data_IF_473684598381
#
_entry.id   IF_473684598381
#
_cell.length_a   1.000
_cell.length_b   1.000
_cell.length_c   1.000
_cell.angle_alpha   90.00
_cell.angle_beta   90.00
_cell.angle_gamma   90.00
#
_symmetry.space_group_name_H-M   'P 1'
#
loop_
_entity.id
_entity.type
_entity.pdbx_description
1 polymer ?
#
# COMPACT_ATOMS: atom_id res chain seq x y z
N UNK A 1 14.39 32.42 6.34
CA UNK A 1 14.84 33.26 5.80
C UNK A 1 16.83 33.71 5.92
N UNK A 2 17.38 34.26 5.03
CA UNK A 2 18.95 34.74 4.91
C UNK A 2 18.58 35.74 6.12
N UNK A 3 19.16 36.07 7.30
CA UNK A 3 19.21 37.03 8.13
C UNK A 3 20.46 37.53 7.79
N UNK A 4 21.76 37.16 7.04
CA UNK A 4 22.62 37.31 7.19
C UNK A 4 23.13 38.56 6.39
N UNK A 5 24.61 39.34 6.43
CA UNK A 5 24.75 39.76 4.86
C UNK A 5 24.96 40.03 3.82
N UNK A 6 25.31 38.39 3.45
CA UNK A 6 26.08 37.87 2.05
C UNK A 6 24.85 36.72 1.65
N UNK A 7 24.71 36.58 0.31
CA UNK A 7 23.86 35.45 -0.34
C UNK A 7 24.66 34.17 0.31
N UNK A 8 23.06 33.14 0.36
CA UNK A 8 23.27 31.72 0.50
C UNK A 8 22.93 30.89 -0.34
N UNK A 9 23.81 30.02 -0.78
CA UNK A 9 23.56 29.43 -1.90
C UNK A 9 23.04 27.58 -0.70
N UNK A 10 22.09 27.36 -0.98
CA UNK A 10 21.37 26.12 -0.96
C UNK A 10 21.60 24.81 -1.62
N UNK A 11 22.78 23.93 -0.88
CA UNK A 11 23.38 23.02 -1.25
C UNK A 11 22.16 21.10 -1.12
N UNK A 12 21.72 21.47 -0.15
CA UNK A 12 20.72 20.38 -0.15
C UNK A 12 19.76 20.55 1.35
N UNK A 13 18.35 19.61 0.89
CA UNK A 13 17.48 19.80 2.28
C UNK A 13 17.60 18.45 3.06
N UNK A 14 17.45 18.41 4.05
CA UNK A 14 17.71 17.10 4.96
C UNK A 14 16.47 16.92 5.46
N UNK A 15 15.94 15.84 5.96
CA UNK A 15 15.01 15.11 6.62
C UNK A 15 15.80 13.89 7.64
N UNK A 16 15.56 14.11 9.19
CA UNK A 16 16.21 13.60 10.35
C UNK A 16 17.63 13.00 9.71
N UNK A 17 18.19 13.98 9.44
CA UNK A 17 20.01 14.18 8.76
C UNK A 17 20.31 13.11 7.97
N UNK A 18 19.15 12.91 6.88
CA UNK A 18 19.13 12.23 5.89
C UNK A 18 18.62 13.25 4.61
N UNK A 19 19.59 13.28 3.30
CA UNK A 19 19.21 14.14 2.36
C UNK A 19 18.09 13.63 1.91
N UNK A 20 16.90 14.59 1.32
CA UNK A 20 15.97 14.30 1.10
C UNK A 20 16.37 14.14 -0.72
N UNK A 21 15.10 13.35 -1.12
CA UNK A 21 15.42 13.21 -2.46
C UNK A 21 14.55 13.71 -3.81
N UNK A 22 13.80 14.73 -2.78
CA UNK A 22 12.57 15.67 -3.92
C UNK A 22 12.44 16.68 -2.73
N UNK A 23 12.89 17.89 -3.01
CA UNK A 23 12.13 18.98 -2.67
C UNK A 23 12.13 20.06 -3.83
N UNK A 24 11.08 21.36 -4.28
CA UNK A 24 10.94 22.34 -4.81
C UNK A 24 10.96 23.99 -4.22
N UNK A 25 11.21 24.80 -4.70
CA UNK A 25 11.25 26.20 -4.21
C UNK A 25 9.51 26.67 -4.58
N UNK A 26 8.80 27.03 -3.57
CA UNK A 26 7.65 27.38 -3.92
C UNK A 26 7.89 29.08 -4.50
N UNK A 27 8.99 29.53 -3.65
CA UNK A 27 9.34 31.25 -4.19
C UNK A 27 10.63 31.07 -3.50
N UNK A 28 11.09 31.75 -4.87
CA UNK A 28 12.71 32.30 -5.31
C UNK A 28 13.75 31.18 -5.87
N UNK A 29 15.01 30.99 -5.32
CA UNK A 29 15.67 29.87 -6.01
C UNK A 29 16.68 29.15 -4.84
N UNK A 30 17.68 28.61 -5.18
CA UNK A 30 18.35 27.99 -4.32
C UNK A 30 19.62 28.82 -3.67
N UNK A 31 19.64 30.37 -4.23
CA UNK A 31 20.10 31.62 -3.99
C UNK A 31 20.00 32.36 -3.29
N UNK A 32 19.83 32.19 -2.10
CA UNK A 32 18.93 33.48 -1.04
C UNK A 32 19.39 34.71 -0.05
N UNK A 33 19.73 35.76 -1.21
CA UNK A 33 20.13 36.89 -0.77
C UNK A 33 20.09 37.63 0.82
N UNK A 34 20.90 38.73 0.77
CA UNK A 34 20.72 38.80 2.06
C UNK A 34 19.19 39.70 2.35
N UNK A 35 18.36 38.99 3.50
CA UNK A 35 17.04 39.62 4.16
C UNK A 35 16.36 39.08 3.33
N UNK A 36 16.12 38.26 2.23
CA UNK A 36 15.37 37.32 1.18
C UNK A 36 14.99 35.94 1.98
N UNK A 37 13.69 35.58 1.56
CA UNK A 37 13.10 34.62 2.24
C UNK A 37 12.39 33.43 1.22
N UNK A 38 12.89 32.40 0.54
CA UNK A 38 12.64 31.59 0.02
C UNK A 38 11.63 30.35 1.04
N UNK A 39 10.50 30.17 0.23
CA UNK A 39 9.60 28.98 0.95
C UNK A 39 10.16 27.32 0.01
N UNK A 40 10.19 26.42 0.68
CA UNK A 40 10.49 24.99 0.05
C UNK A 40 9.47 24.54 0.66
N UNK A 41 9.55 23.13 -0.73
CA UNK A 41 8.10 22.35 -0.65
C UNK A 41 8.70 20.81 -0.60
N UNK A 42 8.87 20.51 0.47
CA UNK A 42 9.72 18.86 0.65
C UNK A 42 8.51 17.65 0.17
N UNK A 43 8.66 16.83 -0.57
CA UNK A 43 8.11 15.68 -0.91
C UNK A 43 8.80 14.11 -0.43
N UNK A 44 8.43 13.90 1.11
CA UNK A 44 8.85 12.76 1.71
C UNK A 44 7.73 11.99 2.29
N UNK A 45 8.15 10.54 2.68
CA UNK A 45 6.97 10.39 3.97
C UNK A 45 7.31 10.80 5.20
N UNK A 46 6.06 11.23 5.64
CA UNK A 46 6.09 11.96 7.01
C UNK A 46 5.11 10.87 8.02
N UNK A 47 5.79 10.44 9.25
CA UNK A 47 4.97 9.57 10.11
C UNK A 47 4.25 10.42 11.02
N UNK A 48 2.87 10.11 10.82
CA UNK A 48 2.00 10.78 11.52
C UNK A 48 1.95 10.85 13.10
N UNK A 49 1.86 12.13 14.05
CA UNK A 49 2.55 12.24 15.35
C UNK A 49 4.10 11.94 15.81
N UNK A 50 4.97 12.03 14.67
CA UNK A 50 6.37 11.96 14.70
C UNK A 50 6.92 13.43 14.64
N UNK A 51 7.92 13.81 15.49
CA UNK A 51 8.69 15.45 15.45
C UNK A 51 9.46 14.64 14.09
N UNK A 52 9.71 15.74 13.24
CA UNK A 52 10.79 15.53 12.04
C UNK A 52 11.55 16.55 12.15
N UNK A 53 12.73 16.44 12.02
CA UNK A 53 13.84 17.62 11.49
C UNK A 53 14.22 17.85 10.15
N UNK A 54 13.87 18.68 10.12
CA UNK A 54 14.00 19.52 8.76
C UNK A 54 15.43 20.44 8.93
N UNK A 55 16.67 20.15 7.67
CA UNK A 55 17.61 20.94 7.97
C UNK A 55 18.07 21.24 6.53
N UNK A 56 18.61 22.03 6.30
CA UNK A 56 19.03 22.78 5.06
C UNK A 56 20.68 23.31 5.48
N UNK A 57 21.20 22.48 4.42
CA UNK A 57 22.78 22.43 4.43
C UNK A 57 22.68 23.68 3.10
N UNK A 58 23.79 24.37 3.17
CA UNK A 58 24.15 25.49 2.65
C UNK A 58 25.34 25.21 1.91
N UNK A 59 26.46 25.48 0.70
CA UNK A 59 27.55 25.50 0.09
C UNK A 59 28.83 25.29 0.93
N UNK A 60 28.60 26.49 1.86
CA UNK A 60 29.13 26.96 2.99
C UNK A 60 29.06 25.99 4.32
N UNK A 61 28.79 24.84 3.64
CA UNK A 61 28.43 23.71 5.09
C UNK A 61 27.93 24.29 6.79
N UNK A 62 27.03 25.51 6.10
CA UNK A 62 26.56 25.72 7.65
C UNK A 62 24.97 25.28 7.25
N UNK A 63 24.28 24.16 8.83
CA UNK A 63 22.89 24.16 8.66
C UNK A 63 22.28 24.72 9.36
N UNK A 64 20.84 25.34 8.79
CA UNK A 64 19.99 25.75 9.99
C UNK A 64 18.88 24.67 10.07
N UNK A 65 18.24 24.43 11.33
CA UNK A 65 17.76 23.49 11.45
C UNK A 65 16.27 24.15 12.16
N UNK A 66 15.26 23.15 11.52
CA UNK A 66 13.79 23.80 12.02
C UNK A 66 12.96 22.21 11.96
N UNK A 67 12.11 21.99 13.01
CA UNK A 67 11.41 20.97 14.08
C UNK A 67 10.04 21.24 13.80
N UNK A 68 9.39 20.26 12.99
CA UNK A 68 7.90 20.47 13.07
C UNK A 68 7.41 18.92 13.42
N UNK A 69 5.62 18.84 14.05
CA UNK A 69 5.54 17.79 14.29
C UNK A 69 4.54 17.45 12.56
N UNK A 70 4.60 16.92 12.70
CA UNK A 70 3.72 16.15 11.31
C UNK A 70 1.92 16.19 11.87
N UNK A 71 0.98 16.65 11.22
CA UNK A 71 -0.55 17.25 11.83
C UNK A 71 -0.82 15.49 11.91
N UNK A 72 -1.74 15.56 13.05
CA UNK A 72 -2.59 14.11 12.96
C UNK A 72 -3.37 13.64 11.83
N UNK A 73 -3.10 12.24 11.05
CA UNK A 73 -3.31 11.95 9.65
C UNK A 73 -4.72 12.36 9.95
N UNK A 74 -5.15 13.52 8.70
CA UNK A 74 -6.51 13.95 8.77
C UNK A 74 -7.09 12.92 7.89
N UNK A 75 -8.19 12.41 8.52
CA UNK A 75 -9.01 11.92 7.67
C UNK A 75 -9.66 12.74 6.28
N UNK A 76 -9.11 12.25 4.95
CA UNK A 76 -9.59 12.78 4.08
C UNK A 76 -11.52 12.36 3.83
N UNK A 77 -12.39 13.70 4.04
CA UNK A 77 -13.92 13.48 4.00
C UNK A 77 -13.65 13.50 2.33
N UNK A 78 -13.93 12.80 1.62
CA UNK A 78 -14.08 12.98 0.65
C UNK A 78 -15.87 13.17 0.08
N UNK A 79 -16.22 14.44 -0.32
CA UNK A 79 -17.46 14.60 -0.24
C UNK A 79 -17.98 14.50 -1.97
N UNK A 80 -18.37 12.62 -2.00
CA UNK A 80 -18.84 12.81 -3.15
C UNK A 80 -20.01 13.71 -3.51
N UNK A 81 -19.90 14.37 -4.83
CA UNK A 81 -21.12 15.03 -5.07
C UNK A 81 -22.20 13.98 -5.78
N UNK A 82 -22.77 13.78 -5.38
CA UNK A 82 -23.96 13.07 -5.71
C UNK A 82 -24.91 13.64 -7.11
N UNK A 83 -25.38 13.66 -7.97
CA UNK A 83 -26.39 13.92 -9.17
C UNK A 83 -27.67 14.20 -8.38
N UNK A 84 -28.14 15.24 -8.59
CA UNK A 84 -29.33 16.10 -8.11
C UNK A 84 -30.35 15.31 -9.11
N UNK A 85 -31.09 14.24 -8.41
CA UNK A 85 -32.18 14.17 -8.75
C UNK A 85 -33.28 14.46 -7.65
N UNK A 86 -33.79 15.35 -6.97
CA UNK A 86 -34.80 15.37 -5.67
C UNK A 86 -34.72 15.06 -4.64
N UNK A 87 -34.34 15.60 -3.66
CA UNK A 87 -34.37 15.73 -1.93
C UNK A 87 -34.23 16.89 -1.59
N UNK A 88 -35.16 17.15 -0.74
CA UNK A 88 -35.17 17.86 -0.08
C UNK A 88 -34.10 17.60 1.33
N UNK A 89 -33.03 17.66 1.00
CA UNK A 89 -31.82 17.15 2.57
C UNK A 89 -31.83 18.49 3.33
N UNK A 90 -32.33 18.66 4.11
CA UNK A 90 -31.81 19.87 5.35
C UNK A 90 -30.74 19.72 6.22
N UNK A 91 -29.84 20.54 5.77
CA UNK A 91 -28.00 20.43 5.89
C UNK A 91 -28.74 20.52 7.78
N UNK A 92 -28.45 20.17 8.15
CA UNK A 92 -27.78 20.26 10.11
C UNK A 92 -26.45 20.66 9.68
N UNK A 93 -26.04 22.16 10.16
CA UNK A 93 -24.76 22.43 10.35
C UNK A 93 -24.33 22.13 11.69
N UNK A 94 -23.44 21.19 11.54
CA UNK A 94 -22.68 20.90 12.96
C UNK A 94 -21.38 21.74 13.18
N UNK A 95 -22.13 22.72 14.12
CA UNK A 95 -20.78 23.42 14.79
C UNK A 95 -19.87 22.89 15.58
N UNK A 96 -18.78 22.75 15.25
CA UNK A 96 -17.46 21.98 16.05
C UNK A 96 -16.62 22.69 16.74
N UNK A 97 -17.39 24.05 17.03
CA UNK A 97 -16.56 25.26 18.36
C UNK A 97 -17.26 24.89 19.97
N UNK A 98 -17.56 24.11 19.98
CA UNK A 98 -17.91 23.58 21.65
C UNK A 98 -16.96 22.32 22.04
N UNK A 99 -16.13 22.26 22.49
CA UNK A 99 -14.87 21.92 23.35
C UNK A 99 -14.23 22.08 23.45
N UNK A 100 -13.35 23.20 23.97
CA UNK A 100 -12.12 23.38 24.58
C UNK A 100 -12.30 23.93 25.50
N UNK A 101 -12.68 23.12 26.51
CA UNK A 101 -12.89 23.53 28.47
C UNK A 101 -11.94 23.27 28.59
N UNK A 102 -11.16 24.86 28.56
CA UNK A 102 -9.81 25.13 29.93
C UNK A 102 -10.38 24.13 31.02
N UNK A 103 -8.66 23.49 31.70
CA UNK A 103 -8.92 23.31 33.41
C UNK A 103 -8.62 22.33 33.65
N UNK A 104 -7.43 21.98 34.42
CA UNK A 104 -7.09 22.67 35.10
C UNK A 104 -6.87 21.45 36.22
N UNK A 105 -5.30 21.53 36.84
CA UNK A 105 -5.36 20.83 38.27
C UNK A 105 -6.38 20.83 39.41
N UNK A 106 -6.26 19.78 40.08
CA UNK A 106 -6.61 19.97 41.76
C UNK A 106 -6.79 18.00 42.08
N UNK A 107 -6.10 17.54 43.37
CA UNK A 107 -6.19 16.11 43.80
C UNK A 107 -7.29 16.73 44.62
N UNK A 108 -8.07 15.54 45.03
CA UNK A 108 -8.54 14.83 46.65
C UNK A 108 -8.79 13.59 46.58
N UNK A 109 -7.89 13.33 47.71
CA UNK A 109 -8.30 12.14 48.54
C UNK A 109 -9.76 12.35 49.10
N UNK A 110 -10.21 11.02 49.03
CA UNK A 110 -11.45 10.21 50.09
C UNK A 110 -12.34 8.93 49.52
N UNK A 111 -12.06 7.93 50.48
CA UNK A 111 -12.43 7.04 50.23
C UNK A 111 -13.57 6.81 50.43
N UNK A 112 -14.31 5.26 50.34
CA UNK A 112 -15.36 4.71 50.96
C UNK A 112 -15.71 3.32 50.83
N UNK A 113 -15.04 2.63 52.00
CA UNK A 113 -15.93 1.52 52.23
C UNK A 113 -17.34 0.75 51.55
N UNK A 114 -17.16 -0.63 50.82
CA UNK A 114 -17.80 -1.31 51.39
C UNK A 114 -17.53 -3.23 51.42
N UNK A 115 -17.89 -3.49 52.33
CA UNK A 115 -17.51 -4.87 52.75
C UNK A 115 -18.81 -5.49 52.06
N UNK A 116 -18.49 -7.12 51.50
CA UNK A 116 -19.43 -7.27 50.82
C UNK A 116 -19.16 -9.00 50.13
N UNK A 117 -18.94 -9.67 51.26
CA UNK A 117 -18.77 -11.27 50.91
C UNK A 117 -18.38 -11.90 49.59
N UNK A 118 -18.09 -13.02 49.90
CA UNK A 118 -17.46 -14.41 48.97
C UNK A 118 -18.26 -14.81 48.21
N UNK A 119 -18.12 -15.38 47.10
CA UNK A 119 -18.58 -17.11 46.73
C UNK A 119 -16.98 -17.06 45.68
N UNK A 120 -16.13 -18.31 46.23
CA UNK A 120 -15.09 -18.01 45.67
C UNK A 120 -15.62 -20.08 44.65
N UNK A 121 -15.82 -19.08 43.38
CA UNK A 121 -15.42 -20.42 42.67
C UNK A 121 -14.31 -21.04 42.11
N UNK A 122 -14.09 -22.01 42.62
CA UNK A 122 -12.80 -22.72 41.76
C UNK A 122 -13.30 -23.30 40.61
N UNK A 123 -12.67 -22.52 39.54
CA UNK A 123 -12.80 -23.45 38.36
C UNK A 123 -11.63 -24.16 37.75
N UNK A 124 -11.55 -24.96 37.94
CA UNK A 124 -10.44 -26.15 37.52
C UNK A 124 -9.94 -25.40 35.97
N UNK A 125 -8.69 -25.15 36.01
CA UNK A 125 -8.42 -24.80 34.50
C UNK A 125 -8.55 -26.01 33.30
N UNK A 126 -9.16 -26.39 32.02
CA UNK A 126 -8.66 -27.56 31.47
C UNK A 126 -7.47 -28.04 31.15
N UNK A 127 -7.04 -29.31 31.58
CA UNK A 127 -6.04 -29.81 31.82
C UNK A 127 -6.45 -30.89 30.88
N UNK A 128 -6.44 -30.38 29.19
CA UNK A 128 -6.05 -30.97 27.87
C UNK A 128 -5.73 -30.48 27.25
N UNK A 129 -4.48 -29.58 26.73
CA UNK A 129 -4.43 -28.61 25.18
C UNK A 129 -4.03 -29.86 24.48
N UNK A 130 -4.96 -30.81 23.37
CA UNK A 130 -4.22 -31.70 22.53
C UNK A 130 -4.11 -30.39 21.62
N UNK A 131 -2.43 -30.73 21.65
CA UNK A 131 -1.58 -30.63 20.11
C UNK A 131 -2.28 -31.06 18.86
N UNK A 132 -3.06 -30.32 18.21
CA UNK A 132 -3.08 -30.36 17.41
C UNK A 132 -2.13 -30.24 16.26
N UNK A 133 -1.43 -31.52 15.89
CA UNK A 133 -0.44 -31.46 14.93
C UNK A 133 -0.79 -30.65 13.32
N UNK A 134 -0.05 -29.54 13.19
CA UNK A 134 0.40 -28.77 12.59
C UNK A 134 0.72 -29.81 11.19
N UNK A 135 -0.63 -29.44 10.38
CA UNK A 135 -0.70 -30.05 8.83
C UNK A 135 0.47 -29.55 8.00
N UNK A 136 1.60 -30.60 7.80
CA UNK A 136 2.55 -29.73 7.03
C UNK A 136 2.31 -28.77 5.90
N UNK A 137 2.36 -27.53 6.06
CA UNK A 137 2.26 -26.88 4.86
C UNK A 137 3.57 -26.81 3.69
N UNK A 138 3.21 -27.36 2.56
CA UNK A 138 3.89 -28.04 1.04
C UNK A 138 4.38 -26.53 0.95
N UNK A 139 6.07 -26.51 1.45
CA UNK A 139 6.57 -24.78 1.50
C UNK A 139 7.86 -25.22 -0.12
N UNK A 140 7.18 -26.24 -0.67
CA UNK A 140 7.80 -26.42 -1.65
C UNK A 140 7.62 -25.24 -3.28
N UNK A 141 5.99 -25.53 -2.98
CA UNK A 141 5.35 -24.03 -4.16
C UNK A 141 5.89 -22.93 -3.54
N UNK A 142 5.91 -22.83 -2.67
CA UNK A 142 6.24 -21.42 -2.80
C UNK A 142 8.09 -20.68 -3.37
N UNK A 143 8.61 -21.91 -3.13
CA UNK A 143 10.38 -21.59 -3.60
C UNK A 143 10.53 -21.60 -5.04
N UNK A 144 9.55 -22.38 -5.69
CA UNK A 144 9.74 -22.27 -7.47
C UNK A 144 8.84 -20.99 -7.71
N UNK A 145 8.00 -20.68 -7.18
CA UNK A 145 7.77 -18.86 -7.82
C UNK A 145 8.64 -17.90 -7.52
N UNK A 146 9.59 -17.66 -6.21
CA UNK A 146 10.37 -16.81 -5.91
C UNK A 146 11.85 -16.71 -7.04
N UNK A 147 11.81 -18.24 -7.59
CA UNK A 147 13.44 -18.28 -8.42
C UNK A 147 12.43 -17.79 -10.03
N UNK A 148 11.45 -17.79 -9.88
CA UNK A 148 11.04 -17.34 -11.52
C UNK A 148 10.56 -15.77 -11.32
N UNK A 149 10.21 -15.77 -10.50
CA UNK A 149 10.32 -13.87 -10.21
C UNK A 149 11.75 -12.93 -10.06
N UNK A 150 12.56 -13.99 -9.61
CA UNK A 150 14.33 -13.49 -9.89
C UNK A 150 14.45 -13.25 -11.17
N UNK A 151 13.93 -14.43 -12.21
CA UNK A 151 14.51 -14.34 -13.63
C UNK A 151 13.86 -13.27 -14.26
N UNK A 152 12.66 -13.07 -13.82
CA UNK A 152 11.77 -11.87 -14.36
C UNK A 152 12.04 -10.54 -13.88
N UNK A 153 12.64 -10.14 -12.72
CA UNK A 153 13.85 -9.44 -12.52
C UNK A 153 15.21 -9.11 -13.09
N UNK A 154 15.65 -10.02 -13.23
CA UNK A 154 16.78 -10.05 -14.51
C UNK A 154 16.35 -9.31 -15.69
N UNK A 155 15.21 -10.23 -15.91
CA UNK A 155 14.77 -8.95 -17.74
C UNK A 155 14.29 -8.07 -18.00
N UNK A 156 13.51 -7.45 -16.94
CA UNK A 156 13.17 -6.12 -15.70
C UNK A 156 14.77 -5.48 -15.95
N UNK A 157 15.44 -5.90 -15.61
CA UNK A 157 16.90 -4.92 -15.10
C UNK A 157 17.55 -5.00 -16.38
N UNK A 158 17.90 -5.85 -16.72
CA UNK A 158 18.54 -5.89 -18.32
C UNK A 158 17.72 -5.05 -18.85
N UNK A 159 16.39 -4.76 -19.45
CA UNK A 159 15.88 -3.96 -20.44
C UNK A 159 16.02 -2.36 -19.45
N UNK A 160 15.84 -2.05 -18.58
CA UNK A 160 16.12 -0.95 -17.77
C UNK A 160 17.71 -0.59 -18.15
N UNK A 161 18.65 -1.39 -18.11
CA UNK A 161 19.94 -1.05 -18.39
C UNK A 161 20.19 -0.60 -19.88
N UNK A 162 19.45 -1.57 -20.61
CA UNK A 162 19.40 -1.22 -22.26
C UNK A 162 18.42 0.32 -22.40
N UNK A 163 17.59 0.66 -21.63
CA UNK A 163 17.24 1.91 -22.02
C UNK A 163 18.21 2.99 -21.32
N UNK A 164 18.88 2.89 -20.28
CA UNK A 164 19.92 3.73 -19.47
C UNK A 164 21.39 3.56 -20.35
N UNK A 165 21.25 2.80 -21.02
CA UNK A 165 22.38 2.97 -22.23
C UNK A 165 21.40 3.57 -23.58
N UNK A 166 20.65 3.40 -24.33
CA UNK A 166 20.35 3.47 -25.19
C UNK A 166 20.47 5.30 -24.89
N UNK A 167 20.09 6.27 -23.67
CA UNK A 167 20.23 7.45 -23.03
C UNK A 167 21.42 8.05 -22.67
N UNK A 168 22.94 7.33 -22.81
CA UNK A 168 24.17 7.58 -23.00
C UNK A 168 24.38 8.09 -24.27
N UNK A 169 24.05 7.13 -25.59
CA UNK A 169 24.02 7.13 -27.23
C UNK A 169 23.26 8.79 -27.68
N UNK A 170 22.30 9.37 -26.79
CA UNK A 170 21.58 10.52 -26.85
C UNK A 170 22.57 11.70 -26.02
N UNK A 171 23.33 11.41 -25.36
CA UNK A 171 24.30 12.41 -24.82
C UNK A 171 25.34 13.12 -25.54
N UNK A 172 25.38 12.58 -26.80
CA UNK A 172 26.38 13.46 -27.74
C UNK A 172 25.84 14.46 -28.89
N UNK A 173 24.18 14.24 -29.05
CA UNK A 173 23.40 15.19 -29.48
C UNK A 173 22.60 15.92 -28.67
N UNK A 174 22.26 17.00 -27.98
CA UNK A 174 21.70 18.13 -27.90
C UNK A 174 22.64 19.38 -26.98
N UNK A 175 23.44 19.82 -27.41
CA UNK A 175 23.67 21.77 -26.80
C UNK A 175 22.89 22.47 -27.14
N UNK A 176 21.52 22.26 -26.71
CA UNK A 176 20.36 23.37 -27.12
C UNK A 176 19.19 23.86 -26.62
N UNK A 177 19.41 24.14 -25.51
CA UNK A 177 18.28 24.84 -24.74
C UNK A 177 17.15 23.80 -25.44
N UNK A 178 16.66 23.01 -24.04
CA UNK A 178 15.29 22.63 -24.07
C UNK A 178 15.39 21.50 -23.06
N UNK A 179 14.83 22.46 -21.51
CA UNK A 179 14.58 21.49 -20.25
C UNK A 179 13.73 20.49 -20.23
N UNK A 180 14.31 19.29 -20.80
CA UNK A 180 12.97 17.62 -20.43
C UNK A 180 13.40 18.07 -18.85
N UNK A 181 12.42 17.88 -17.98
CA UNK A 181 12.08 17.29 -17.39
C UNK A 181 12.18 15.87 -17.39
N UNK A 182 13.43 14.73 -16.60
CA UNK A 182 13.17 13.78 -16.53
C UNK A 182 12.21 13.12 -15.03
N UNK A 183 11.25 12.81 -14.88
CA UNK A 183 10.55 12.43 -14.10
C UNK A 183 11.72 10.69 -14.21
N UNK A 184 11.41 10.30 -12.81
CA UNK A 184 12.23 8.82 -12.48
C UNK A 184 10.60 8.00 -13.29
N UNK A 185 10.72 7.29 -14.21
CA UNK A 185 9.81 6.85 -14.70
C UNK A 185 9.68 5.57 -14.06
N UNK A 186 8.99 5.83 -12.80
CA UNK A 186 8.28 4.84 -11.41
C UNK A 186 7.94 3.46 -12.93
N UNK A 187 8.95 2.56 -13.14
CA UNK A 187 8.10 1.38 -13.69
C UNK A 187 7.69 0.77 -12.76
N UNK A 188 6.12 1.19 -12.40
CA UNK A 188 5.28 0.11 -11.74
C UNK A 188 4.92 -0.93 -12.53
N UNK A 189 5.45 -2.14 -12.28
CA UNK A 189 5.09 -3.36 -13.00
C UNK A 189 3.77 -3.43 -13.11
N UNK A 190 2.85 -3.54 -14.20
CA UNK A 190 0.99 -3.07 -14.95
C UNK A 190 1.33 -4.50 -15.11
N UNK A 191 0.14 -5.24 -14.76
CA UNK A 191 -0.28 -6.67 -15.07
C UNK A 191 -1.85 -6.77 -15.27
N UNK A 192 -2.46 -7.18 -16.45
CA UNK A 192 -3.97 -7.53 -16.14
C UNK A 192 -4.37 -8.87 -16.72
N UNK A 193 -4.54 -9.78 -15.74
CA UNK A 193 -5.16 -11.12 -15.58
C UNK A 193 -6.32 -11.03 -16.20
N UNK A 194 -6.44 -12.14 -17.29
CA UNK A 194 -7.82 -12.03 -17.78
C UNK A 194 -8.00 -13.53 -18.10
N UNK A 195 -9.29 -13.91 -18.37
CA UNK A 195 -9.08 -14.86 -18.54
C UNK A 195 -9.47 -14.58 -20.53
N UNK A 196 -8.86 -16.19 -21.22
CA UNK A 196 -8.91 -15.99 -22.58
C UNK A 196 -9.03 -17.35 -22.73
N UNK A 197 -10.54 -18.17 -23.39
CA UNK A 197 -11.05 -19.24 -23.20
C UNK A 197 -11.28 -19.97 -22.32
N UNK A 198 -10.37 -20.93 -21.46
CA UNK A 198 -10.73 -21.69 -20.86
C UNK A 198 -9.16 -21.90 -19.71
N UNK A 199 -8.50 -20.62 -20.31
CA UNK A 199 -7.49 -20.40 -19.09
C UNK A 199 -7.56 -19.08 -18.61
N UNK A 200 -6.42 -18.56 -17.55
CA UNK A 200 -6.29 -17.56 -17.01
C UNK A 200 -4.83 -17.03 -17.29
N UNK A 201 -4.58 -16.23 -17.86
CA UNK A 201 -3.24 -15.13 -18.31
C UNK A 201 -3.54 -13.99 -17.75
N UNK A 202 -1.87 -13.95 -17.18
CA UNK A 202 -1.59 -12.19 -16.39
C UNK A 202 -0.76 -11.69 -17.76
N UNK A 203 -1.39 -10.62 -18.60
CA UNK A 203 -0.60 -9.92 -19.40
C UNK A 203 0.24 -8.24 -18.86
N UNK A 204 1.59 -8.46 -19.24
CA UNK A 204 2.49 -7.49 -18.97
C UNK A 204 1.73 -5.79 -19.69
N UNK A 205 0.97 -4.83 -19.14
CA UNK A 205 0.77 -4.16 -19.86
C UNK A 205 1.83 -2.85 -20.39
N UNK A 206 2.73 -3.25 -20.44
CA UNK A 206 3.79 -2.40 -21.27
C UNK A 206 4.38 -3.28 -22.82
N UNK A 207 4.05 -4.22 -22.37
CA UNK A 207 4.69 -5.27 -23.83
C UNK A 207 3.37 -6.15 -24.55
N UNK A 208 2.79 -6.12 -23.82
CA UNK A 208 1.33 -7.24 -24.39
C UNK A 208 1.53 -8.33 -24.22
N UNK A 209 2.33 -8.71 -23.72
CA UNK A 209 2.95 -10.26 -23.90
C UNK A 209 2.43 -11.24 -22.00
N UNK A 210 1.82 -12.15 -22.82
CA UNK A 210 1.58 -13.24 -21.00
C UNK A 210 2.30 -13.60 -20.32
N UNK A 211 2.79 -12.77 -19.29
CA UNK A 211 3.91 -13.05 -18.40
C UNK A 211 3.67 -14.33 -17.68
N UNK A 212 2.64 -14.98 -17.31
CA UNK A 212 2.10 -15.69 -16.28
C UNK A 212 1.07 -16.28 -17.03
N UNK A 213 0.97 -17.43 -17.30
CA UNK A 213 -0.43 -18.73 -17.48
C UNK A 213 -0.71 -18.85 -18.86
N UNK A 214 -1.57 -18.90 -19.42
CA UNK A 214 -2.05 -18.91 -20.36
C UNK A 214 -1.96 -20.97 -21.11
N UNK A 215 -2.57 -21.03 -22.22
CA UNK A 215 -2.21 -22.29 -22.71
C UNK A 215 -1.02 -23.40 -22.75
N UNK A 216 0.25 -21.95 -22.54
CA UNK A 216 1.41 -23.12 -22.50
C UNK A 216 2.03 -22.68 -21.30
N UNK A 217 1.26 -22.35 -20.33
CA UNK A 217 2.03 -22.24 -19.10
C UNK A 217 3.04 -21.49 -18.81
N UNK A 218 2.62 -20.24 -19.46
CA UNK A 218 3.95 -18.81 -19.55
C UNK A 218 3.98 -18.40 -18.21
N UNK A 219 5.45 -18.31 -17.99
CA UNK A 219 6.28 -18.29 -16.72
C UNK A 219 6.08 -19.57 -15.24
N UNK A 220 6.09 -20.48 -16.34
CA UNK A 220 5.83 -21.80 -15.52
C UNK A 220 4.14 -21.70 -14.62
N UNK A 221 3.75 -21.07 -14.91
CA UNK A 221 2.30 -20.70 -13.93
C UNK A 221 1.20 -21.58 -14.88
N UNK A 222 0.20 -22.52 -13.94
CA UNK A 222 -1.16 -23.48 -14.73
C UNK A 222 -1.69 -22.34 -14.75
N UNK A 223 -2.16 -22.31 -16.36
CA UNK A 223 -3.25 -21.38 -16.84
C UNK A 223 -4.30 -21.48 -16.68
N UNK A 224 -4.95 -22.74 -16.51
CA UNK A 224 -6.05 -23.30 -15.51
C UNK A 224 -6.51 -22.98 -13.98
N UNK A 225 -5.06 -22.24 -13.12
CA UNK A 225 -5.70 -22.10 -12.02
C UNK A 225 -5.42 -20.47 -11.87
N UNK A 226 -6.66 -19.74 -12.13
CA UNK A 226 -6.46 -18.54 -11.94
C UNK A 226 -5.78 -18.04 -10.71
N UNK A 227 -6.50 -18.60 -9.05
CA UNK A 227 -5.61 -17.95 -8.01
C UNK A 227 -3.79 -18.02 -8.28
N UNK A 228 -3.25 -18.93 -9.00
CA UNK A 228 -2.19 -19.27 -9.37
C UNK A 228 -1.63 -18.20 -10.47
N UNK A 229 -2.23 -17.70 -11.27
CA UNK A 229 -1.77 -17.05 -12.12
C UNK A 229 -1.81 -15.27 -11.31
N UNK A 230 -3.53 -15.08 -10.46
CA UNK A 230 -3.69 -13.80 -10.07
C UNK A 230 -2.03 -13.90 -8.70
N UNK A 231 -1.56 -14.52 -8.06
CA UNK A 231 -0.72 -14.71 -7.32
C UNK A 231 0.84 -14.11 -7.78
N UNK A 232 0.97 -15.00 -9.02
CA UNK A 232 2.03 -14.65 -9.91
C UNK A 232 2.32 -13.40 -10.27
N UNK A 233 1.32 -12.74 -10.68
CA UNK A 233 1.24 -11.45 -11.31
C UNK A 233 1.61 -10.44 -9.64
N UNK A 234 0.54 -10.78 -8.68
CA UNK A 234 1.16 -9.89 -7.09
C UNK A 234 2.75 -9.73 -7.20
N UNK A 235 2.96 -10.91 -6.90
CA UNK A 235 4.30 -11.45 -6.85
C UNK A 235 5.00 -10.38 -7.19
N UNK A 236 5.46 -10.68 -8.71
CA UNK A 236 6.19 -9.59 -9.81
C UNK A 236 6.11 -8.45 -9.63
N UNK A 237 4.86 -7.94 -9.41
CA UNK A 237 4.78 -6.75 -8.86
C UNK A 237 5.41 -6.14 -7.79
N UNK A 238 5.24 -6.79 -6.76
CA UNK A 238 5.89 -6.48 -5.30
C UNK A 238 7.32 -6.58 -5.79
N UNK A 239 7.75 -7.80 -6.04
CA UNK A 239 9.27 -7.91 -6.71
C UNK A 239 9.98 -6.78 -7.38
N UNK A 240 8.85 -6.12 -8.26
CA UNK A 240 9.22 -5.12 -9.15
C UNK A 240 9.80 -3.83 -8.25
N UNK A 241 9.44 -3.55 -7.19
CA UNK A 241 9.48 -2.87 -6.56
C UNK A 241 7.97 -2.06 -5.93
N UNK A 242 6.76 -2.27 -6.37
CA UNK A 242 5.35 -2.31 -6.45
C UNK A 242 4.88 -2.10 -8.17
N UNK A 243 3.54 -2.40 -7.83
CA UNK A 243 2.87 -2.24 -9.37
C UNK A 243 1.64 -2.35 -9.34
N UNK A 244 0.69 -2.28 -10.11
CA UNK A 244 -0.81 -2.53 -10.25
C UNK A 244 -0.99 -3.95 -10.68
N UNK A 245 -2.34 -4.79 -10.52
CA UNK A 245 -2.57 -5.95 -10.75
C UNK A 245 -4.15 -5.86 -11.09
N UNK A 246 -4.32 -5.24 -12.66
CA UNK A 246 -5.82 -5.38 -12.97
C UNK A 246 -6.76 -6.58 -13.11
N UNK A 247 -7.94 -7.38 -12.66
CA UNK A 247 -8.43 -7.97 -12.84
C UNK A 247 -9.58 -7.87 -13.79
N UNK A 248 -9.57 -8.15 -14.52
CA UNK A 248 -10.46 -8.34 -15.90
C UNK A 248 -12.08 -9.25 -15.15
N UNK A 249 -13.21 -8.54 -16.02
CA UNK A 249 -14.49 -8.99 -15.94
C UNK A 249 -14.54 -10.56 -15.16
N UNK A 250 -15.06 -11.48 -14.62
CA UNK A 250 -15.80 -12.27 -14.68
C UNK A 250 -15.34 -13.09 -13.55
N UNK A 251 -15.56 -14.64 -13.09
CA UNK A 251 -15.19 -15.09 -12.13
C UNK A 251 -14.10 -15.94 -12.04
N UNK A 252 -12.86 -15.01 -11.45
CA UNK A 252 -11.98 -15.90 -11.19
C UNK A 252 -11.76 -16.70 -9.90
N UNK A 253 -11.37 -17.69 -9.65
CA UNK A 253 -11.57 -18.97 -8.83
C UNK A 253 -10.37 -18.67 -8.21
N UNK A 254 -10.22 -18.52 -7.18
CA UNK A 254 -8.51 -19.65 -6.27
C UNK A 254 -8.91 -19.65 -4.79
N UNK A 255 -7.77 -20.56 -4.40
CA UNK A 255 -7.92 -20.98 -3.15
C UNK A 255 -7.97 -20.20 -1.92
N UNK A 256 -6.52 -19.41 -2.24
CA UNK A 256 -5.64 -18.27 -1.50
C UNK A 256 -5.14 -17.07 -2.29
N UNK A 257 -5.48 -15.65 -2.09
CA UNK A 257 -4.96 -14.67 -2.68
C UNK A 257 -3.38 -14.21 -1.45
N UNK A 258 -2.43 -14.09 -1.65
CA UNK A 258 -1.63 -13.40 -1.22
C UNK A 258 -1.35 -11.59 -1.30
N UNK A 259 -1.88 -11.07 -0.57
CA UNK A 259 -0.75 -9.85 -0.30
C UNK A 259 0.15 -9.85 -0.30
N UNK A 260 0.48 -8.46 -1.06
CA UNK A 260 2.12 -7.86 -1.02
C UNK A 260 2.19 -6.54 -1.01
N UNK A 261 3.49 -6.06 -0.22
CA UNK A 261 3.51 -4.44 -0.06
C UNK A 261 3.48 -4.00 -1.73
N UNK A 262 3.29 -2.55 -1.47
CA UNK A 262 3.44 -1.51 -2.90
C UNK A 262 2.54 -2.39 -3.67
N UNK A 263 1.96 -3.08 -3.74
CA UNK A 263 1.00 -3.58 -4.65
C UNK A 263 -0.87 -3.13 -4.42
N UNK A 264 -1.09 -2.41 -5.81
CA UNK A 264 -2.22 -2.62 -5.59
C UNK A 264 -3.41 -3.33 -6.97
N UNK A 265 -4.01 -3.95 -6.39
CA UNK A 265 -4.76 -5.36 -6.67
C UNK A 265 -6.68 -4.07 -7.44
N UNK A 266 -7.07 -3.73 -8.60
CA UNK A 266 -7.93 -3.63 -9.21
C UNK A 266 -9.16 -4.38 -9.67
N UNK A 267 -10.32 -4.39 -9.89
CA UNK A 267 -11.18 -5.11 -10.93
C UNK A 267 -11.55 -3.58 -11.93
N UNK A 268 -12.57 -4.24 -12.72
CA UNK A 268 -13.37 -3.36 -13.81
C UNK A 268 -14.47 -3.37 -12.99
N UNK A 269 -14.89 -3.10 -11.94
CA UNK A 269 -15.96 -3.28 -11.03
C UNK A 269 -16.89 -4.34 -10.38
N UNK A 270 -17.91 -4.11 -10.61
CA UNK A 270 -18.26 -5.58 -9.41
C UNK A 270 -18.87 -6.59 -10.51
N UNK A 271 -18.37 -6.32 -11.60
CA UNK A 271 -18.84 -7.76 -12.53
C UNK A 271 -17.33 -9.21 -12.30
N UNK A 272 -16.37 -7.80 -11.66
CA UNK A 272 -15.42 -8.56 -11.37
C UNK A 272 -15.21 -9.48 -10.07
N UNK A 273 -15.36 -10.89 -10.15
CA UNK A 273 -15.18 -11.42 -9.14
C UNK A 273 -14.15 -12.12 -8.81
N UNK A 274 -13.57 -12.23 -7.40
CA UNK A 274 -12.92 -12.58 -6.84
C UNK A 274 -13.01 -13.76 -5.92
N UNK A 275 -13.36 -14.91 -6.37
CA UNK A 275 -14.23 -16.09 -5.62
C UNK A 275 -13.28 -17.22 -4.89
N UNK A 276 -13.22 -17.42 -3.70
CA UNK A 276 -12.28 -18.51 -2.99
C UNK A 276 -13.38 -20.15 -3.99
N UNK A 277 -12.48 -20.87 -3.98
CA UNK A 277 -13.03 -22.44 -4.21
C UNK A 277 -13.78 -22.60 -3.17
N UNK A 278 -14.70 -23.83 -3.66
CA UNK A 278 -15.47 -24.41 -2.49
C UNK A 278 -14.98 -25.86 -1.63
N UNK A 279 -13.78 -26.15 -2.30
CA UNK A 279 -13.35 -27.33 -1.34
C UNK A 279 -11.58 -26.23 -0.58
N UNK A 280 -11.92 -25.15 -0.85
CA UNK A 280 -10.52 -24.74 -0.14
C UNK A 280 -10.65 -24.88 1.56
N UNK A 281 -9.59 -24.97 2.28
CA UNK A 281 -9.38 -25.16 3.47
C UNK A 281 -8.55 -23.73 4.36
N UNK A 282 -8.25 -23.05 3.42
CA UNK A 282 -7.58 -21.53 4.08
C UNK A 282 -8.54 -20.33 4.41
N UNK A 283 -7.48 -19.36 4.96
CA UNK A 283 -7.92 -18.28 4.64
C UNK A 283 -8.10 -17.95 3.57
N UNK A 284 -9.32 -16.95 2.76
CA UNK A 284 -8.84 -16.53 1.09
C UNK A 284 -7.97 -14.93 0.95
N UNK A 285 -8.03 -14.37 1.70
CA UNK A 285 -7.11 -13.02 1.85
C UNK A 285 -6.05 -13.52 2.98
N UNK A 286 -4.69 -13.86 2.79
CA UNK A 286 -4.12 -14.11 3.61
C UNK A 286 -2.78 -13.89 3.42
N UNK A 287 -2.01 -12.77 4.44
CA UNK A 287 -0.63 -12.64 4.20
C UNK A 287 0.13 -12.86 5.94
N UNK A 288 0.74 -13.58 5.97
CA UNK A 288 2.08 -13.90 7.26
C UNK A 288 2.81 -13.09 7.20
N UNK A 289 2.92 -11.61 6.34
CA UNK A 289 3.96 -11.45 6.93
C UNK A 289 3.36 -9.59 6.62
N UNK A 290 4.32 -8.78 7.19
CA UNK A 290 3.91 -7.00 7.50
C UNK A 290 3.77 -6.90 5.92
N UNK A 291 2.72 -5.97 5.43
CA UNK A 291 2.33 -5.54 4.28
C UNK A 291 2.43 -3.73 4.50
N UNK A 292 2.73 -3.04 3.26
CA UNK A 292 2.83 -1.93 3.59
C UNK A 292 2.56 -0.93 2.07
N UNK A 293 1.35 -0.60 2.35
CA UNK A 293 0.85 0.53 0.48
C UNK A 293 0.61 -0.87 -0.33
N UNK A 294 -0.60 -1.18 0.25
CA UNK A 294 -1.43 -1.76 -0.19
C UNK A 294 -2.53 -1.71 -0.45
N UNK A 295 -3.25 -1.68 -1.70
CA UNK A 295 -4.66 -1.47 -2.01
C UNK A 295 -5.11 -2.46 -2.62
N UNK A 296 -6.93 -2.83 -2.42
CA UNK A 296 -7.84 -3.80 -3.35
C UNK A 296 -9.34 -2.97 -3.59
N UNK A 297 -9.45 -3.15 -5.00
CA UNK A 297 -10.64 -1.85 -4.99
C UNK A 297 -11.13 -2.38 -6.26
N UNK A 298 -12.48 -2.22 -6.03
CA UNK A 298 -13.41 -2.25 -7.78
C UNK A 298 -13.68 -3.77 -8.06
N UNK A 299 -14.07 -4.22 -7.32
CA UNK A 299 -13.97 -5.89 -7.40
C UNK A 299 -14.98 -6.34 -6.30
N UNK A 300 -15.79 -7.51 -6.29
CA UNK A 300 -16.27 -8.46 -5.70
C UNK A 300 -15.58 -9.59 -4.90
N UNK A 301 -15.44 -9.34 -3.90
CA UNK A 301 -14.82 -10.63 -2.99
C UNK A 301 -15.93 -11.92 -2.63
N UNK A 302 -16.10 -13.00 -3.25
CA UNK A 302 -16.81 -14.31 -2.66
C UNK A 302 -16.37 -15.16 -2.42
N UNK A 303 -16.68 -15.27 -0.73
CA UNK A 303 -15.99 -16.23 0.41
C UNK A 303 -16.90 -17.74 -0.09
N UNK A 304 -17.45 -17.70 -1.01
CA UNK A 304 -18.10 -19.20 -1.56
C UNK A 304 -18.49 -20.36 -0.33
N UNK A 305 -19.13 -19.60 0.70
CA UNK A 305 -18.94 -19.68 2.11
C UNK A 305 -20.45 -20.88 2.15
N UNK A 306 -21.37 -20.87 1.46
CA UNK A 306 -22.64 -21.97 1.12
C UNK A 306 -22.25 -23.25 0.42
N UNK A 307 -20.60 -23.07 0.00
CA UNK A 307 -20.50 -24.30 -0.85
C UNK A 307 -18.93 -24.80 -0.53
N UNK A 308 -18.64 -24.01 1.25
CA UNK A 308 -17.87 -25.00 1.95
C UNK A 308 -17.72 -25.58 2.63
N UNK A 309 -17.30 -26.88 3.05
CA UNK A 309 -17.16 -27.96 4.08
C UNK A 309 -16.83 -27.32 5.61
N UNK A 310 -16.09 -26.27 5.75
CA UNK A 310 -15.49 -26.19 6.97
C UNK A 310 -14.50 -25.04 6.55
N UNK A 311 -15.59 -23.85 6.62
CA UNK A 311 -15.40 -22.91 6.07
C UNK A 311 -14.36 -21.81 7.06
N UNK A 312 -13.43 -21.12 6.76
CA UNK A 312 -12.46 -20.48 7.26
C UNK A 312 -12.68 -18.83 7.92
N UNK A 313 -12.09 -18.06 7.92
CA UNK A 313 -11.98 -16.38 8.22
C UNK A 313 -11.68 -16.19 6.69
N UNK A 314 -12.43 -14.90 6.59
CA UNK A 314 -12.20 -14.41 5.53
C UNK A 314 -11.60 -14.10 4.28
N UNK A 315 -10.26 -12.87 5.70
CA UNK A 315 -9.25 -11.99 5.18
C UNK A 315 -8.49 -12.01 6.25
N UNK A 316 -7.47 -11.82 6.41
CA UNK A 316 -6.22 -11.66 7.30
C UNK A 316 -5.20 -10.96 6.82
N UNK A 317 -4.97 -9.65 7.40
CA UNK A 317 -3.66 -9.37 7.05
C UNK A 317 -2.70 -9.31 8.02
N UNK A 318 -1.42 -9.73 8.18
CA UNK A 318 -0.50 -9.76 9.17
C UNK A 318 -0.17 -8.40 10.34
N UNK A 319 0.43 -8.63 11.50
CA UNK A 319 0.30 -7.46 12.40
C UNK A 319 1.87 -6.30 11.78
N UNK A 320 1.49 -5.43 12.49
CA UNK A 320 1.65 -4.11 11.95
C UNK A 320 1.44 -3.56 10.64
N UNK A 321 0.94 -4.34 9.47
CA UNK A 321 0.51 -3.79 8.53
C UNK A 321 0.34 -1.77 8.32
N UNK A 322 0.68 -1.28 7.82
CA UNK A 322 0.53 -0.01 7.49
C UNK A 322 0.16 0.13 5.91
N UNK A 323 -0.55 1.15 6.00
CA UNK A 323 -1.21 2.16 4.73
C UNK A 323 -2.21 0.79 3.68
N UNK A 324 -3.22 0.03 4.30
CA UNK A 324 -3.56 -0.78 3.67
C UNK A 324 -4.88 -0.38 3.19
N UNK A 325 -5.02 -0.23 1.98
CA UNK A 325 -6.54 0.46 1.69
C UNK A 325 -7.81 -0.46 1.20
N UNK A 326 -8.94 -0.65 1.62
CA UNK A 326 -9.57 -1.82 0.99
C UNK A 326 -10.88 -0.65 0.84
N UNK A 327 -11.38 -0.53 -0.44
CA UNK A 327 -12.30 0.71 -0.64
C UNK A 327 -13.30 0.07 -2.11
N UNK A 328 -14.51 0.43 -2.49
CA UNK A 328 -15.09 -0.08 -3.12
C UNK A 328 -15.39 -1.55 -3.65
N UNK A 329 -15.25 -2.44 -2.44
CA UNK A 329 -15.61 -3.76 -2.42
C UNK A 329 -17.04 -3.97 -2.01
N UNK A 330 -17.52 -4.77 -2.98
CA UNK A 330 -18.19 -5.42 -3.15
C UNK A 330 -18.26 -7.08 -2.13
N UNK A 331 -18.89 -7.15 -0.88
CA UNK A 331 -18.50 -8.53 -0.64
C UNK A 331 -19.89 -9.44 -0.26
N UNK A 332 -19.50 -10.99 -0.90
CA UNK A 332 -20.32 -11.86 -0.89
C UNK A 332 -20.26 -12.67 0.24
N UNK A 333 -21.26 -13.85 0.38
CA UNK A 333 -21.28 -15.15 0.94
C UNK A 333 -20.38 -15.52 2.24
N UNK A 334 -19.89 -14.07 2.80
CA UNK A 334 -19.14 -14.37 4.30
C UNK A 334 -19.78 -14.43 5.34
N UNK A 335 -19.32 -15.53 6.13
CA UNK A 335 -19.79 -15.44 7.44
C UNK A 335 -19.73 -14.90 9.01
N UNK A 336 -18.78 -14.25 8.01
CA UNK A 336 -18.28 -13.49 9.74
C UNK A 336 -17.01 -12.50 9.13
N UNK A 337 -17.01 -11.40 8.77
CA UNK A 337 -15.83 -10.55 9.16
C UNK A 337 -14.85 -10.42 10.71
N UNK A 338 -13.86 -10.57 10.89
CA UNK A 338 -12.99 -10.72 11.84
C UNK A 338 -12.49 -9.16 11.22
#
# INVERSE_FOLDING_TARGET
>A
SNFGSNAVSINSVQLDGTAVAEYTFVSGDSTVDAGETVTIKVFDFFLGNVSHQFSVVTKSGTGFVFVAAAPQTSATFRMESGTIENVNDEFTQVNLEKDISVGGFVSSNQGAYFVGNGLEHYADPPKTVMSHGYLGFDTSHFYALDAQAQQYLADIAARKALIFNSSELQKEEVNGESGLIWEPISIQATFHVRKTGNYWEAIQGDTQYVAFGGSEGAGGVNGSDGGAVLNAAINAASVAGGGRVTIGRGNLLADQITPKSYVNICGEGKDTVLRQNANANTIFIYSGEKIVNFSMHDLTIDYNHQNQSSPQEGMWIGYASEYVHLYKLWIENCKKFG
#
